data_IF_317290316724
#
_entry.id   IF_317290316724
#
_cell.length_a   1.000
_cell.length_b   1.000
_cell.length_c   1.000
_cell.angle_alpha   90.00
_cell.angle_beta   90.00
_cell.angle_gamma   90.00
#
_symmetry.space_group_name_H-M   'P 1'
#
loop_
_entity.id
_entity.type
_entity.pdbx_description
1 polymer ?
#
# COMPACT_ATOMS: atom_id res chain seq x y z
N UNK A 1 11.70 -64.74 -36.75
CA UNK A 1 12.27 -63.35 -37.95
C UNK A 1 12.18 -62.12 -37.73
N UNK A 2 13.16 -61.11 -37.38
CA UNK A 2 12.96 -59.86 -37.13
C UNK A 2 12.85 -59.07 -38.51
N UNK A 3 11.67 -58.28 -38.58
CA UNK A 3 11.94 -57.55 -39.79
C UNK A 3 13.01 -56.98 -39.11
N UNK A 4 14.25 -56.17 -40.28
CA UNK A 4 14.94 -55.27 -40.81
C UNK A 4 14.17 -54.18 -41.18
N UNK A 5 13.85 -52.52 -40.58
CA UNK A 5 13.15 -52.17 -41.07
C UNK A 5 14.38 -51.14 -41.76
N UNK A 6 14.36 -50.67 -42.96
CA UNK A 6 15.89 -49.86 -43.52
C UNK A 6 16.41 -48.91 -43.21
N UNK A 7 17.70 -48.65 -42.74
CA UNK A 7 18.10 -47.27 -42.16
C UNK A 7 17.85 -46.00 -42.90
N UNK A 8 17.28 -46.37 -44.64
CA UNK A 8 17.08 -45.36 -45.52
C UNK A 8 16.42 -44.76 -45.24
N UNK A 9 14.88 -45.03 -44.71
CA UNK A 9 13.69 -44.99 -44.39
C UNK A 9 13.41 -43.75 -43.04
N UNK A 10 14.34 -43.82 -42.03
CA UNK A 10 14.89 -43.20 -41.02
C UNK A 10 15.78 -42.11 -41.40
N UNK A 11 16.37 -42.31 -42.57
CA UNK A 11 17.28 -40.74 -42.76
C UNK A 11 16.32 -39.98 -43.65
N UNK A 12 15.75 -40.53 -44.44
CA UNK A 12 14.13 -39.78 -45.30
C UNK A 12 13.68 -38.94 -44.13
N UNK A 13 13.04 -39.70 -43.28
CA UNK A 13 11.79 -38.71 -42.14
C UNK A 13 12.45 -37.76 -41.60
N UNK A 14 14.24 -38.01 -41.32
CA UNK A 14 14.59 -36.92 -40.36
C UNK A 14 15.11 -35.65 -41.43
N UNK A 15 15.61 -36.35 -42.41
CA UNK A 15 15.93 -35.01 -43.85
C UNK A 15 14.56 -33.90 -44.32
N UNK A 16 13.72 -34.64 -43.77
CA UNK A 16 12.12 -33.83 -44.44
C UNK A 16 11.62 -33.00 -43.14
N UNK A 17 11.62 -33.74 -42.07
CA UNK A 17 11.50 -32.96 -40.12
C UNK A 17 12.53 -31.79 -40.38
N UNK A 18 13.89 -31.54 -40.76
CA UNK A 18 14.86 -30.81 -40.82
C UNK A 18 14.41 -29.74 -42.09
N UNK A 19 13.75 -29.78 -43.12
CA UNK A 19 13.40 -29.42 -44.30
C UNK A 19 12.36 -28.49 -43.83
N UNK A 20 11.06 -29.48 -43.23
CA UNK A 20 9.91 -28.74 -42.63
C UNK A 20 10.25 -27.11 -41.40
N UNK A 21 11.22 -27.95 -40.39
CA UNK A 21 11.49 -26.27 -39.67
C UNK A 21 12.26 -25.48 -40.30
N UNK A 22 12.94 -26.10 -41.22
CA UNK A 22 14.02 -24.61 -41.86
C UNK A 22 13.31 -24.26 -42.69
N UNK A 23 11.89 -24.38 -43.21
CA UNK A 23 10.95 -23.42 -43.82
C UNK A 23 10.22 -22.99 -43.09
N UNK A 24 9.69 -23.38 -41.59
CA UNK A 24 8.90 -22.40 -40.75
C UNK A 24 10.20 -21.49 -39.91
N UNK A 25 11.10 -21.78 -40.03
CA UNK A 25 11.93 -20.87 -39.99
C UNK A 25 12.33 -19.83 -40.63
N UNK A 26 12.51 -20.43 -41.51
CA UNK A 26 12.33 -18.71 -42.98
C UNK A 26 11.20 -17.98 -43.35
N UNK A 27 10.17 -18.72 -42.99
CA UNK A 27 8.62 -17.67 -42.81
C UNK A 27 8.81 -16.84 -41.81
N UNK A 28 9.40 -16.96 -40.85
CA UNK A 28 9.49 -16.05 -39.61
C UNK A 28 10.29 -15.33 -39.90
N UNK A 29 11.34 -16.00 -40.46
CA UNK A 29 12.40 -14.70 -40.60
C UNK A 29 11.42 -13.48 -42.05
N UNK A 30 11.13 -14.16 -42.84
CA UNK A 30 10.57 -12.97 -44.02
C UNK A 30 9.16 -12.23 -43.22
N UNK A 31 8.22 -12.93 -42.04
CA UNK A 31 7.21 -11.97 -41.66
C UNK A 31 7.96 -11.28 -41.04
N UNK A 32 8.96 -11.34 -40.32
CA UNK A 32 10.28 -10.45 -39.52
C UNK A 32 10.69 -9.35 -40.57
N UNK A 33 11.28 -9.51 -41.09
CA UNK A 33 11.69 -8.34 -42.46
C UNK A 33 10.69 -7.99 -42.87
N UNK A 34 9.40 -8.13 -43.18
CA UNK A 34 8.22 -7.43 -43.50
C UNK A 34 7.80 -6.78 -42.96
N UNK A 35 7.60 -6.83 -41.40
CA UNK A 35 7.30 -6.15 -40.43
C UNK A 35 8.30 -4.92 -40.01
N UNK A 36 9.71 -5.06 -40.47
CA UNK A 36 11.17 -4.30 -40.79
C UNK A 36 10.71 -3.34 -41.66
N UNK A 37 10.16 -3.54 -42.40
CA UNK A 37 9.98 -2.56 -43.91
C UNK A 37 8.90 -1.58 -43.71
N UNK A 38 7.78 -2.65 -42.92
CA UNK A 38 6.75 -1.49 -43.05
C UNK A 38 6.74 0.00 -41.83
N UNK A 39 7.32 -0.58 -40.74
CA UNK A 39 7.87 0.38 -40.08
C UNK A 39 8.49 1.27 -40.36
N UNK A 40 9.31 1.66 -41.40
CA UNK A 40 10.22 1.93 -41.92
C UNK A 40 9.42 3.13 -42.81
N UNK A 41 8.32 2.71 -43.62
CA UNK A 41 7.28 3.49 -45.01
C UNK A 41 6.27 4.44 -44.45
N UNK A 42 6.15 4.62 -43.04
CA UNK A 42 5.28 5.93 -42.39
C UNK A 42 6.07 6.93 -41.74
N UNK A 43 7.12 6.59 -41.31
CA UNK A 43 8.04 8.24 -40.57
C UNK A 43 7.92 8.95 -42.03
N UNK A 44 7.23 9.17 -42.61
CA UNK A 44 7.38 10.88 -43.22
C UNK A 44 6.17 11.29 -43.45
N UNK A 45 5.78 12.75 -42.58
CA UNK A 45 4.47 13.50 -42.51
C UNK A 45 3.49 13.75 -41.37
N UNK A 46 4.38 13.03 -40.33
CA UNK A 46 3.80 13.86 -39.21
C UNK A 46 3.55 15.67 -39.02
N UNK A 47 2.78 16.60 -39.53
CA UNK A 47 2.82 17.72 -39.19
C UNK A 47 2.95 17.66 -38.04
N UNK A 48 3.95 18.79 -37.31
CA UNK A 48 4.80 18.81 -35.78
C UNK A 48 3.34 19.78 -35.83
N UNK A 49 1.96 19.33 -34.91
CA UNK A 49 1.23 20.22 -34.40
C UNK A 49 1.93 19.94 -32.88
N UNK A 50 2.41 20.93 -32.72
CA UNK A 50 2.44 21.34 -30.62
C UNK A 50 1.21 21.33 -30.42
N UNK A 51 1.40 19.59 -29.98
CA UNK A 51 0.29 19.69 -28.69
C UNK A 51 1.27 20.68 -27.72
N UNK A 52 1.15 21.94 -27.24
CA UNK A 52 1.15 21.94 -25.63
C UNK A 52 0.80 21.42 -24.80
N UNK A 53 1.62 20.33 -23.99
CA UNK A 53 1.55 19.58 -23.14
C UNK A 53 0.93 20.86 -21.66
N UNK A 54 -0.14 21.13 -22.19
CA UNK A 54 -0.75 21.87 -20.71
C UNK A 54 -0.11 20.96 -19.32
N UNK A 55 0.85 20.77 -18.82
CA UNK A 55 1.45 19.88 -17.93
C UNK A 55 0.60 20.14 -16.51
N UNK A 56 -0.50 19.31 -16.27
CA UNK A 56 -1.79 19.10 -15.41
C UNK A 56 -1.22 19.12 -14.18
N UNK A 57 -0.85 20.20 -13.39
CA UNK A 57 -0.28 20.17 -12.08
C UNK A 57 -1.00 18.80 -11.16
N UNK A 58 -0.17 18.43 -10.08
CA UNK A 58 -0.14 17.27 -9.43
C UNK A 58 -1.60 17.67 -8.77
N UNK A 59 -2.20 16.73 -8.51
CA UNK A 59 -3.51 16.75 -7.26
C UNK A 59 -2.76 17.67 -6.19
N UNK A 60 -3.85 18.79 -5.45
CA UNK A 60 -3.24 18.89 -4.34
C UNK A 60 -3.04 18.02 -3.35
N UNK A 61 -2.19 17.82 -2.28
CA UNK A 61 -2.57 16.86 -1.04
C UNK A 61 -2.26 18.01 0.31
N UNK A 62 -2.86 17.15 1.43
CA UNK A 62 -2.79 18.15 2.91
C UNK A 62 -1.95 16.89 3.61
N UNK A 63 -1.23 16.48 3.92
CA UNK A 63 -0.35 15.78 5.15
C UNK A 63 -1.41 16.90 6.79
N UNK A 64 -2.10 15.76 7.48
CA UNK A 64 -2.84 15.74 8.39
C UNK A 64 -2.29 14.93 9.60
N UNK A 65 -1.48 15.20 10.50
CA UNK A 65 -0.65 14.89 11.88
C UNK A 65 -1.11 14.87 12.93
N UNK A 66 -1.61 13.83 13.82
CA UNK A 66 -1.82 13.89 15.59
C UNK A 66 -0.32 13.59 16.02
N UNK A 67 -0.34 14.31 17.01
CA UNK A 67 1.17 14.19 17.45
C UNK A 67 0.62 15.07 19.28
N UNK A 68 1.33 14.54 20.00
CA UNK A 68 1.90 15.40 21.18
C UNK A 68 2.65 16.08 21.07
N UNK A 69 2.87 17.05 22.16
CA UNK A 69 3.74 18.15 21.96
C UNK A 69 5.02 17.03 23.06
N UNK A 70 5.81 16.08 23.04
CA UNK A 70 6.93 15.33 23.27
C UNK A 70 7.00 14.41 22.32
N UNK A 71 6.38 14.52 21.31
CA UNK A 71 6.38 13.84 19.83
C UNK A 71 7.17 14.42 18.82
N UNK A 72 8.47 13.67 18.20
CA UNK A 72 9.16 14.71 17.43
C UNK A 72 8.54 14.55 15.97
N UNK A 73 8.03 15.59 15.27
CA UNK A 73 7.32 16.30 13.98
C UNK A 73 8.41 17.09 12.95
N UNK A 74 9.84 17.28 13.62
CA UNK A 74 10.39 17.69 12.41
C UNK A 74 11.11 17.58 11.44
N UNK A 75 10.86 15.73 11.76
CA UNK A 75 11.27 15.03 9.83
C UNK A 75 10.02 15.64 8.89
N UNK A 76 8.96 16.50 9.18
CA UNK A 76 7.73 16.19 9.11
C UNK A 76 8.23 17.77 7.28
N UNK A 77 8.89 18.56 7.99
CA UNK A 77 9.60 19.72 7.23
C UNK A 77 10.80 19.28 6.83
N UNK A 78 11.85 18.23 7.26
CA UNK A 78 13.07 17.97 6.92
C UNK A 78 13.19 17.23 5.84
N UNK A 79 11.83 16.10 5.63
CA UNK A 79 11.81 15.51 4.65
C UNK A 79 11.19 15.91 3.22
N UNK A 80 9.50 16.41 3.44
CA UNK A 80 8.68 16.90 3.23
C UNK A 80 8.54 18.21 2.83
N UNK A 81 9.65 19.32 3.34
CA UNK A 81 9.33 20.56 3.06
C UNK A 81 9.57 21.20 1.74
N UNK A 82 10.22 20.68 0.85
CA UNK A 82 10.31 20.44 -0.63
C UNK A 82 9.14 19.84 -1.27
N UNK A 83 8.39 19.12 -0.76
CA UNK A 83 7.63 18.28 -1.51
C UNK A 83 6.01 19.25 -2.32
N UNK A 84 6.22 19.50 -3.79
CA UNK A 84 5.64 20.44 -4.29
C UNK A 84 4.00 19.51 -4.42
N UNK A 85 2.96 20.78 -4.36
CA UNK A 85 1.78 20.43 -3.75
C UNK A 85 1.44 19.83 -2.50
N UNK A 86 2.14 19.75 -1.68
CA UNK A 86 1.88 19.41 -0.64
C UNK A 86 1.49 20.16 0.75
N UNK A 87 0.60 20.40 1.44
CA UNK A 87 0.57 21.15 3.05
C UNK A 87 0.22 20.21 4.02
N UNK A 88 0.77 20.80 4.99
CA UNK A 88 1.02 19.87 6.36
C UNK A 88 0.06 20.85 7.23
N UNK A 89 -0.23 20.02 8.45
CA UNK A 89 -1.30 20.11 9.26
C UNK A 89 -0.90 19.44 10.71
N UNK A 90 0.02 20.11 11.68
CA UNK A 90 0.38 19.07 12.59
C UNK A 90 -0.51 19.43 13.97
N UNK A 91 -1.20 18.99 14.34
CA UNK A 91 -2.15 19.08 15.13
C UNK A 91 -1.56 18.59 16.64
N UNK A 92 -1.04 19.44 17.31
CA UNK A 92 -0.63 18.94 19.13
C UNK A 92 -1.83 18.68 20.30
N UNK A 93 -2.00 17.48 20.44
CA UNK A 93 -3.52 17.45 21.38
C UNK A 93 -3.17 17.94 22.32
N UNK A 94 -2.18 18.47 23.36
CA UNK A 94 -2.16 18.33 24.39
C UNK A 94 -1.48 19.96 24.98
N UNK A 95 -1.50 20.57 23.58
CA UNK A 95 -0.79 22.47 24.09
C UNK A 95 -2.37 23.05 22.96
N UNK A 96 -2.79 23.43 23.63
CA UNK A 96 -3.82 24.18 23.29
C UNK A 96 -3.29 25.74 22.68
N UNK A 97 -2.22 26.09 22.90
CA UNK A 97 -1.63 27.24 22.31
C UNK A 97 -0.99 26.72 20.76
N UNK A 98 -0.72 25.64 20.18
CA UNK A 98 -0.28 25.37 19.19
C UNK A 98 -1.31 26.04 18.01
N UNK A 99 -0.99 25.83 16.72
CA UNK A 99 -1.75 26.15 15.88
C UNK A 99 -3.02 25.86 14.96
N UNK A 100 -2.64 24.60 15.03
CA UNK A 100 -3.85 23.20 15.22
C UNK A 100 -3.76 22.73 16.39
N UNK A 101 -4.94 23.02 16.68
CA UNK A 101 -4.78 22.07 18.27
C UNK A 101 -6.67 21.61 18.15
N UNK A 102 -6.59 20.73 18.70
CA UNK A 102 -8.07 20.43 19.33
C UNK A 102 -9.38 20.51 20.25
N UNK A 103 -10.09 20.72 20.74
CA UNK A 103 -10.99 21.26 21.85
C UNK A 103 -10.95 20.11 22.86
N UNK A 104 -10.65 18.88 22.59
CA UNK A 104 -10.48 18.27 23.85
C UNK A 104 -9.32 16.82 23.48
N UNK A 105 -8.45 16.77 24.16
CA UNK A 105 -7.39 15.65 23.90
C UNK A 105 -8.43 14.11 24.42
N UNK A 106 -9.46 13.83 23.47
CA UNK A 106 -9.92 12.53 23.56
C UNK A 106 -10.28 11.43 22.44
N UNK A 107 -10.10 10.38 22.01
CA UNK A 107 -10.12 9.61 21.05
C UNK A 107 -9.09 9.59 20.27
N UNK A 108 -7.37 9.77 20.76
CA UNK A 108 -6.85 9.78 20.14
C UNK A 108 -6.41 10.55 18.36
N UNK A 109 -6.26 9.95 17.62
CA UNK A 109 -6.25 10.78 16.26
C UNK A 109 -7.53 11.08 15.88
N UNK A 110 -8.88 10.09 16.08
CA UNK A 110 -10.18 10.83 15.71
C UNK A 110 -10.26 12.05 15.57
N UNK A 111 -10.02 12.59 17.19
CA UNK A 111 -10.27 14.12 17.05
C UNK A 111 -9.56 14.98 16.36
N UNK A 112 -8.65 14.91 16.18
CA UNK A 112 -7.73 15.52 14.76
C UNK A 112 -7.85 15.43 13.57
N UNK A 113 -8.85 14.20 13.30
CA UNK A 113 -9.03 13.89 12.05
C UNK A 113 -10.63 14.37 11.47
N UNK A 114 -11.22 14.17 12.63
CA UNK A 114 -12.43 15.08 12.74
C UNK A 114 -12.12 16.48 13.00
N UNK A 115 -11.68 17.04 13.60
CA UNK A 115 -11.37 18.80 13.56
C UNK A 115 -10.89 19.37 12.41
N UNK A 116 -9.71 18.76 11.97
CA UNK A 116 -9.23 19.09 10.47
C UNK A 116 -10.28 19.23 9.46
N UNK A 117 -10.92 18.15 9.45
CA UNK A 117 -12.31 17.84 8.48
C UNK A 117 -13.32 19.22 8.45
N UNK A 118 -13.49 18.98 10.07
CA UNK A 118 -14.47 20.51 9.87
C UNK A 118 -14.10 21.72 10.07
N UNK A 119 -13.04 21.93 9.94
CA UNK A 119 -11.82 23.38 9.98
C UNK A 119 -11.98 23.81 8.39
N UNK A 120 -11.16 22.74 8.05
CA UNK A 120 -11.13 22.97 6.62
C UNK A 120 -11.92 22.36 5.13
N UNK A 121 -13.36 21.79 5.77
CA UNK A 121 -14.12 21.40 5.43
C UNK A 121 -14.28 21.73 3.80
N UNK A 122 -14.59 23.48 3.26
CA UNK A 122 -14.45 24.09 2.04
C UNK A 122 -13.39 24.45 1.34
N UNK A 123 -12.17 24.19 1.93
CA UNK A 123 -10.96 24.15 1.26
C UNK A 123 -10.23 22.82 1.29
N UNK A 124 -10.90 21.75 1.44
CA UNK A 124 -9.70 20.36 1.33
C UNK A 124 -8.91 20.61 -0.14
N UNK A 125 -7.88 19.80 0.39
CA UNK A 125 -7.02 19.52 -0.83
C UNK A 125 -7.84 18.28 -1.53
N UNK A 126 -6.76 17.99 -2.41
CA UNK A 126 -7.45 16.96 -3.54
C UNK A 126 -7.39 15.52 -2.56
N UNK A 127 -6.36 15.53 -2.20
CA UNK A 127 -5.94 14.23 -0.96
C UNK A 127 -5.56 14.74 0.33
N UNK A 128 -6.30 14.35 1.09
CA UNK A 128 -6.24 14.39 2.63
C UNK A 128 -5.16 13.28 3.04
N UNK A 129 -3.95 13.51 3.48
CA UNK A 129 -3.35 11.98 4.27
C UNK A 129 -3.67 12.33 5.70
N UNK A 130 -3.82 11.33 6.63
CA UNK A 130 -4.02 10.86 8.23
C UNK A 130 -3.12 10.25 8.36
N UNK A 131 -2.14 10.85 9.43
CA UNK A 131 -1.05 9.54 10.16
C UNK A 131 -0.78 10.33 11.38
N UNK A 132 -0.10 9.59 12.38
CA UNK A 132 0.93 9.38 13.60
C UNK A 132 1.86 10.26 13.27
N UNK A 133 2.62 10.71 14.56
CA UNK A 133 3.42 11.58 14.37
C UNK A 133 5.05 11.02 14.21
N UNK A 134 4.84 9.70 13.92
CA UNK A 134 6.65 8.98 13.96
C UNK A 134 6.86 8.54 12.70
N UNK A 135 8.05 8.99 11.78
CA UNK A 135 8.60 8.95 10.61
C UNK A 135 9.01 7.33 11.04
N UNK A 136 9.41 7.13 11.79
CA UNK A 136 9.59 5.48 11.61
C UNK A 136 8.84 4.55 12.64
N UNK A 137 8.37 3.26 12.00
CA UNK A 137 6.94 2.77 12.86
C UNK A 137 6.90 1.42 12.46
N UNK A 138 6.90 0.39 13.34
CA UNK A 138 6.65 -0.87 12.96
C UNK A 138 4.95 -0.97 12.57
N UNK A 139 4.00 -0.01 12.81
CA UNK A 139 3.17 0.27 11.96
C UNK A 139 3.15 0.96 10.30
N UNK A 140 4.05 1.05 10.54
CA UNK A 140 4.64 2.08 8.71
C UNK A 140 4.62 0.26 7.84
N UNK A 141 4.57 0.98 6.52
CA UNK A 141 5.13 -0.12 5.71
C UNK A 141 6.33 -1.04 5.21
N UNK A 142 6.43 -2.57 5.53
CA UNK A 142 7.92 -2.90 5.84
C UNK A 142 8.68 -2.41 4.27
N UNK A 143 8.24 -2.58 3.11
CA UNK A 143 8.37 -2.46 1.66
C UNK A 143 9.30 -0.93 1.84
N UNK A 144 8.91 -0.42 2.29
CA UNK A 144 9.34 0.95 1.75
C UNK A 144 10.08 1.10 3.67
N UNK A 145 10.59 0.61 4.05
CA UNK A 145 11.54 0.94 5.33
C UNK A 145 10.64 1.33 6.23
N UNK A 146 9.95 0.89 6.04
CA UNK A 146 8.85 1.68 7.53
C UNK A 146 8.41 3.00 7.68
N UNK A 147 9.09 3.67 6.60
CA UNK A 147 9.40 5.50 7.02
C UNK A 147 8.51 6.04 6.28
N UNK A 148 7.40 6.80 6.48
CA UNK A 148 6.60 7.59 6.74
C UNK A 148 6.16 8.21 5.65
N UNK A 149 7.63 9.01 5.84
CA UNK A 149 8.38 9.75 4.51
C UNK A 149 7.86 9.41 2.99
N UNK A 150 8.74 8.16 2.86
CA UNK A 150 8.60 7.07 1.71
C UNK A 150 7.16 7.32 1.25
N UNK A 151 6.00 6.56 2.23
CA UNK A 151 5.06 6.39 2.15
C UNK A 151 4.41 7.67 1.36
N UNK A 152 4.65 8.80 2.04
CA UNK A 152 3.82 9.87 1.20
C UNK A 152 4.08 10.40 -0.37
N UNK A 153 5.79 9.84 -0.14
CA UNK A 153 6.04 10.67 -1.27
C UNK A 153 5.84 9.04 -2.88
N UNK A 154 5.71 7.65 -2.14
CA UNK A 154 5.25 6.68 -3.21
C UNK A 154 4.19 6.74 -3.57
N UNK A 155 3.00 7.22 -2.68
CA UNK A 155 1.67 6.89 -2.94
C UNK A 155 1.02 7.85 -3.89
N UNK A 156 0.67 6.22 -4.80
CA UNK A 156 -0.01 7.27 -6.01
C UNK A 156 -1.14 8.11 -6.37
N UNK A 157 -1.48 8.86 -6.49
CA UNK A 157 -2.36 10.27 -5.74
C UNK A 157 -3.83 9.56 -7.01
N UNK A 158 -3.86 8.62 -8.31
CA UNK A 158 -4.49 8.24 -8.72
C UNK A 158 -5.28 7.10 -8.29
N UNK A 159 -4.26 6.00 -7.25
CA UNK A 159 -4.84 5.18 -6.73
C UNK A 159 -5.87 5.59 -5.46
N UNK A 160 -5.46 6.48 -4.49
CA UNK A 160 -6.30 7.39 -3.71
C UNK A 160 -7.91 8.01 -4.62
N UNK A 161 -7.43 8.58 -4.94
CA UNK A 161 -8.39 9.55 -6.23
C UNK A 161 -9.84 8.21 -6.63
N UNK A 162 -8.69 7.08 -7.20
CA UNK A 162 -10.23 5.93 -7.58
C UNK A 162 -10.73 5.07 -6.42
N UNK A 163 -10.21 4.94 -5.36
CA UNK A 163 -10.56 4.30 -4.28
C UNK A 163 -11.92 5.36 -3.26
N UNK A 164 -11.59 6.36 -3.03
CA UNK A 164 -11.74 7.56 -2.37
C UNK A 164 -11.17 7.24 -1.20
N UNK A 165 -10.82 6.07 -0.75
CA UNK A 165 -10.13 6.22 0.94
C UNK A 165 -9.09 4.87 0.81
N UNK A 166 -8.06 4.84 0.91
CA UNK A 166 -7.52 3.84 0.92
C UNK A 166 -6.30 3.59 2.78
N UNK A 167 -6.09 2.64 3.49
CA UNK A 167 -5.19 2.68 4.75
C UNK A 167 -3.96 2.45 3.81
N UNK A 168 -3.15 3.46 4.56
CA UNK A 168 -2.27 3.38 3.71
C UNK A 168 -0.97 2.47 4.47
N UNK A 169 -1.74 1.29 5.12
CA UNK A 169 -0.64 0.15 5.59
C UNK A 169 -1.51 -1.13 4.77
N UNK A 170 -0.09 -1.45 3.87
CA UNK A 170 -0.59 -2.70 2.92
C UNK A 170 -0.90 -4.03 3.93
N UNK A 171 0.04 -4.04 5.03
CA UNK A 171 0.10 -5.74 5.83
C UNK A 171 -1.19 -6.09 6.44
N UNK A 172 -2.04 -7.10 6.38
CA UNK A 172 -3.22 -7.23 6.99
C UNK A 172 -3.50 -7.53 8.27
N UNK A 173 -2.02 -7.77 9.23
CA UNK A 173 -1.70 -8.03 10.61
C UNK A 173 -1.18 -6.91 11.25
N UNK A 174 -1.81 -6.06 12.38
CA UNK A 174 -3.27 -6.64 13.01
C UNK A 174 -4.35 -6.28 11.92
N UNK A 175 -5.78 -6.78 11.61
CA UNK A 175 -6.94 -6.31 11.76
C UNK A 175 -7.46 -6.84 10.68
N UNK A 176 -7.00 -7.39 9.64
CA UNK A 176 -7.46 -8.45 8.56
C UNK A 176 -6.81 -9.89 8.92
N UNK A 177 -7.57 -10.96 8.64
CA UNK A 177 -8.73 -11.13 8.33
C UNK A 177 -10.08 -10.33 9.20
N UNK A 178 -11.26 -10.11 8.60
CA UNK A 178 -12.12 -9.72 9.95
C UNK A 178 -12.10 -10.20 11.59
N UNK A 179 -12.32 -9.62 12.43
CA UNK A 179 -11.81 -9.90 13.87
C UNK A 179 -12.73 -9.17 14.82
N UNK A 180 -13.49 -8.73 14.17
CA UNK A 180 -14.68 -7.35 14.91
C UNK A 180 -15.72 -8.32 14.34
N UNK A 181 -16.67 -8.60 15.61
CA UNK A 181 -17.98 -9.40 15.03
C UNK A 181 -19.08 -8.35 15.69
N UNK A 182 -19.59 -7.19 15.71
CA UNK A 182 -20.60 -6.01 16.88
C UNK A 182 -21.38 -7.12 17.14
N UNK A 183 -22.05 -8.56 16.75
CA UNK A 183 -23.00 -8.87 17.38
C UNK A 183 -22.54 -10.29 18.33
N UNK A 184 -21.38 -10.46 18.31
CA UNK A 184 -21.03 -11.36 19.25
C UNK A 184 -19.70 -10.53 20.14
N UNK A 185 -19.93 -9.70 21.53
CA UNK A 185 -19.11 -8.86 21.54
C UNK A 185 -18.22 -10.03 22.82
N UNK A 186 -17.10 -9.57 23.13
CA UNK A 186 -15.86 -10.43 23.34
C UNK A 186 -15.64 -9.44 24.48
N UNK A 187 -15.24 -10.00 25.40
CA UNK A 187 -14.21 -8.88 26.76
C UNK A 187 -12.90 -9.27 26.49
N UNK A 188 -12.32 -9.94 25.46
CA UNK A 188 -10.52 -10.11 25.36
C UNK A 188 -10.28 -8.78 25.50
N UNK A 189 -9.32 -8.67 26.73
CA UNK A 189 -8.68 -7.08 27.05
C UNK A 189 -7.26 -6.84 25.61
N UNK A 190 -7.19 -8.20 25.34
CA UNK A 190 -6.34 -7.42 23.51
C UNK A 190 -7.41 -6.41 22.49
N UNK A 191 -8.79 -7.15 22.35
CA UNK A 191 -9.81 -6.41 21.41
C UNK A 191 -10.53 -5.71 21.93
N UNK A 192 -10.48 -4.78 22.56
CA UNK A 192 -11.29 -4.29 23.84
C UNK A 192 -12.53 -3.27 23.12
N UNK A 193 -12.19 -3.48 21.95
CA UNK A 193 -13.34 -2.83 21.13
C UNK A 193 -14.50 -3.70 20.63
N UNK A 194 -13.97 -5.08 20.58
CA UNK A 194 -15.24 -6.14 20.51
C UNK A 194 -16.09 -5.50 21.08
N UNK A 195 -16.28 -5.56 22.74
CA UNK A 195 -17.38 -5.53 23.39
C UNK A 195 -18.27 -4.31 23.42
N UNK A 196 -17.40 -3.76 22.73
CA UNK A 196 -18.75 -2.33 22.58
C UNK A 196 -18.99 -2.01 21.77
N UNK A 197 -18.53 -2.05 20.43
CA UNK A 197 -18.37 -1.91 18.81
C UNK A 197 -20.08 -1.75 18.27
N UNK A 198 -20.83 -2.97 18.25
CA UNK A 198 -22.09 -2.98 18.61
C UNK A 198 -23.37 -2.07 18.73
N UNK A 199 -22.84 -1.66 19.89
CA UNK A 199 -23.69 -0.68 20.80
C UNK A 199 -23.29 1.10 20.04
N UNK A 200 -21.80 1.46 19.82
CA UNK A 200 -21.34 2.39 19.28
C UNK A 200 -21.40 2.70 17.91
N UNK A 201 -21.75 1.22 17.46
CA UNK A 201 -22.12 1.69 15.88
C UNK A 201 -24.21 2.13 16.05
N UNK A 202 -24.71 1.48 16.41
CA UNK A 202 -26.05 1.69 16.69
C UNK A 202 -26.25 3.77 17.36
N UNK A 203 -25.42 3.86 17.83
CA UNK A 203 -25.20 5.50 18.40
C UNK A 203 -24.22 6.17 17.40
N UNK A 204 -23.85 5.88 16.40
CA UNK A 204 -23.35 6.34 15.07
C UNK A 204 -24.05 6.37 14.29
N UNK A 205 -24.35 5.58 13.59
CA UNK A 205 -25.25 5.34 12.45
C UNK A 205 -26.75 5.28 13.20
N UNK A 206 -27.50 5.75 13.40
CA UNK A 206 -29.11 5.50 13.43
C UNK A 206 -29.77 5.48 12.69
N UNK A 207 -30.47 3.90 12.41
CA UNK A 207 -30.92 3.21 11.78
C UNK A 207 -30.89 2.94 10.50
N UNK A 208 -29.08 2.36 10.76
CA UNK A 208 -27.95 1.56 10.01
C UNK A 208 -28.33 0.32 10.58
N UNK A 209 -27.81 -0.82 9.84
CA UNK A 209 -28.15 -2.45 10.11
C UNK A 209 -26.56 -2.81 10.99
N UNK A 210 -26.56 -3.39 12.04
CA UNK A 210 -25.21 -3.14 13.04
C UNK A 210 -24.38 -4.57 11.55
N UNK A 211 -23.45 -4.35 11.22
CA UNK A 211 -22.94 -5.25 10.28
C UNK A 211 -22.49 -6.53 10.94
N UNK A 212 -22.10 -7.59 10.29
CA UNK A 212 -21.94 -9.03 10.64
C UNK A 212 -20.60 -9.13 11.14
N UNK A 213 -19.14 -7.90 10.35
CA UNK A 213 -18.09 -8.32 10.72
C UNK A 213 -17.81 -6.95 10.02
N UNK A 214 -16.39 -6.59 11.17
CA UNK A 214 -15.57 -5.00 10.29
C UNK A 214 -14.10 -5.37 10.16
N UNK A 215 -13.43 -4.97 9.08
CA UNK A 215 -12.08 -5.46 8.92
C UNK A 215 -11.65 -4.63 7.99
N UNK A 216 -10.05 -4.17 8.87
CA UNK A 216 -9.09 -3.44 7.59
C UNK A 216 -7.71 -3.73 8.62
N UNK A 217 -6.68 -3.23 7.86
CA UNK A 217 -5.27 -3.26 8.27
C UNK A 217 -5.60 -1.61 9.46
N UNK A 218 -4.88 -2.29 10.69
CA UNK A 218 -4.78 -1.33 11.93
C UNK A 218 -4.58 0.54 11.47
N UNK A 219 -4.35 0.79 12.72
CA UNK A 219 -3.61 2.35 13.38
C UNK A 219 -3.95 2.92 12.73
N UNK A 220 -5.34 3.19 11.81
CA UNK A 220 -5.75 5.08 11.82
C UNK A 220 -5.08 5.57 10.64
N UNK A 221 -4.25 5.11 9.99
CA UNK A 221 -3.42 6.19 8.74
C UNK A 221 -3.89 5.49 7.63
N UNK A 222 -4.38 6.91 6.83
CA UNK A 222 -5.10 6.62 5.39
C UNK A 222 -5.04 7.45 4.72
N UNK A 223 -5.16 7.48 3.38
CA UNK A 223 -5.50 8.66 2.17
C UNK A 223 -6.89 8.75 1.88
N UNK A 224 -7.70 9.81 1.57
CA UNK A 224 -9.13 10.16 1.56
C UNK A 224 -8.83 11.31 0.81
N UNK A 225 -9.73 10.72 -0.56
CA UNK A 225 -10.06 11.91 -1.73
C UNK A 225 -10.94 13.07 -1.08
N UNK A 226 -10.51 14.29 -1.43
CA UNK A 226 -11.71 15.52 -1.52
C UNK A 226 -13.30 14.69 -1.43
N UNK A 227 -13.18 14.44 -2.66
CA UNK A 227 -15.06 13.73 -3.19
C UNK A 227 -15.54 12.62 -1.78
N UNK A 228 -13.67 11.77 -1.67
CA UNK A 228 -15.07 11.02 -0.32
C UNK A 228 -15.19 11.58 0.62
N UNK A 229 -14.60 12.62 1.00
CA UNK A 229 -14.41 13.57 2.42
C UNK A 229 -15.89 14.37 2.15
N UNK A 230 -16.08 15.04 1.14
CA UNK A 230 -17.68 15.84 1.19
C UNK A 230 -18.61 15.06 0.46
N UNK A 231 -18.65 13.77 0.38
CA UNK A 231 -19.94 13.03 0.35
C UNK A 231 -20.71 12.83 1.49
N UNK A 232 -19.96 13.08 2.91
CA UNK A 232 -20.60 13.29 3.98
C UNK A 232 -20.49 14.59 4.16
N UNK A 233 -21.79 15.34 4.89
CA UNK A 233 -21.99 16.80 5.08
C UNK A 233 -21.36 17.36 6.35
N UNK A 234 -20.36 18.72 6.50
CA UNK A 234 -20.16 19.24 7.78
C UNK A 234 -20.37 18.60 9.13
N UNK A 235 -22.06 18.40 8.89
CA UNK A 235 -23.06 18.63 10.33
C UNK A 235 -22.87 16.84 10.40
N UNK A 236 -22.44 16.23 9.78
CA UNK A 236 -21.92 14.85 10.06
C UNK A 236 -21.02 14.36 10.81
N UNK A 237 -19.89 15.27 10.04
CA UNK A 237 -18.78 15.18 11.03
C UNK A 237 -18.51 15.97 12.37
N UNK A 238 -19.21 16.22 12.53
CA UNK A 238 -19.67 17.59 13.80
C UNK A 238 -20.57 16.39 14.85
N UNK A 239 -21.34 15.78 14.40
CA UNK A 239 -22.25 14.71 15.08
C UNK A 239 -21.07 13.33 15.55
N UNK A 240 -20.25 13.03 14.48
CA UNK A 240 -19.81 11.96 15.21
C UNK A 240 -18.32 12.69 16.16
N UNK A 241 -17.87 13.84 16.13
CA UNK A 241 -16.96 14.47 16.82
C UNK A 241 -17.54 15.02 18.19
N UNK A 242 -18.90 15.17 18.06
CA UNK A 242 -19.94 15.44 19.24
C UNK A 242 -19.78 14.13 19.85
N UNK A 243 -20.11 12.56 19.19
CA UNK A 243 -20.49 11.55 19.65
C UNK A 243 -18.64 11.02 20.77
N UNK A 244 -17.73 10.96 19.78
CA UNK A 244 -16.52 11.30 20.63
C UNK A 244 -16.28 12.19 21.70
N UNK A 245 -16.55 12.94 22.09
CA UNK A 245 -16.65 13.98 23.10
C UNK A 245 -17.69 13.87 24.16
N UNK A 246 -18.64 13.18 24.17
CA UNK A 246 -19.34 13.14 24.65
C UNK A 246 -19.75 11.49 25.55
N UNK A 247 -19.56 10.25 24.63
CA UNK A 247 -19.08 9.33 25.27
C UNK A 247 -18.50 8.71 26.42
N UNK A 248 -18.90 8.00 27.64
CA UNK A 248 -18.41 7.32 28.46
C UNK A 248 -17.15 6.47 28.20
N UNK A 249 -16.83 6.58 26.91
CA UNK A 249 -15.86 5.12 27.13
C UNK A 249 -15.07 6.37 27.08
N UNK A 250 -13.49 5.49 27.74
CA UNK A 250 -11.99 6.34 27.92
C UNK A 250 -11.46 6.80 26.31
N UNK A 251 -10.80 7.54 26.02
CA UNK A 251 -9.63 8.02 25.05
C UNK A 251 -9.08 6.73 24.41
N UNK A 252 -8.64 5.74 24.92
CA UNK A 252 -8.00 4.04 24.17
C UNK A 252 -9.29 3.70 23.47
N UNK A 253 -10.40 3.60 23.70
CA UNK A 253 -11.33 2.88 23.67
C UNK A 253 -12.14 3.38 22.46
N UNK A 254 -12.80 4.70 22.82
CA UNK A 254 -13.23 5.48 21.76
C UNK A 254 -12.61 5.68 20.92
N UNK A 255 -11.28 5.89 20.60
CA UNK A 255 -10.00 5.91 19.28
C UNK A 255 -10.30 4.66 18.54
N UNK A 256 -9.81 3.33 19.49
CA UNK A 256 -10.28 1.98 18.68
C UNK A 256 -11.33 1.41 17.61
N UNK A 257 -12.83 2.60 18.30
CA UNK A 257 -13.91 2.36 17.54
C UNK A 257 -13.67 3.15 16.40
N UNK A 258 -13.55 4.32 16.28
CA UNK A 258 -13.10 4.96 14.85
C UNK A 258 -12.18 4.14 14.00
N UNK A 259 -11.14 3.81 14.28
CA UNK A 259 -9.83 2.77 13.85
C UNK A 259 -10.55 2.02 12.81
N UNK A 260 -11.70 1.46 13.22
CA UNK A 260 -12.76 -0.09 12.55
C UNK A 260 -13.76 1.36 12.10
N UNK A 261 -14.44 2.13 12.06
CA UNK A 261 -14.94 2.93 11.49
C UNK A 261 -14.52 3.65 9.73
N UNK A 262 -13.28 3.82 9.58
CA UNK A 262 -13.26 5.02 8.64
C UNK A 262 -13.59 4.02 7.08
N UNK A 263 -13.01 2.73 7.12
CA UNK A 263 -13.05 2.57 5.88
C UNK A 263 -14.71 2.35 5.64
N UNK A 264 -15.69 2.32 6.46
CA UNK A 264 -17.21 2.72 6.49
C UNK A 264 -17.31 3.89 6.48
N UNK A 265 -17.10 4.90 6.37
CA UNK A 265 -17.74 6.63 6.87
C UNK A 265 -17.01 6.79 5.38
N UNK A 266 -15.70 6.71 4.78
CA UNK A 266 -15.39 7.06 3.29
C UNK A 266 -15.05 6.10 1.96
N UNK A 267 -14.88 4.63 2.38
CA UNK A 267 -14.98 3.91 2.09
C UNK A 267 -16.33 2.71 1.52
N UNK A 268 -17.60 3.10 2.54
CA UNK A 268 -18.55 2.46 2.40
C UNK A 268 -18.62 1.43 2.47
N UNK A 269 -17.86 0.21 2.97
CA UNK A 269 -17.38 -1.04 3.26
C UNK A 269 -17.42 -1.19 4.67
N UNK A 270 -17.81 -2.56 5.08
CA UNK A 270 -17.98 -2.85 6.35
C UNK A 270 -16.46 -4.05 6.64
N UNK A 271 -15.60 -4.29 5.29
CA UNK A 271 -14.21 -5.15 5.28
C UNK A 271 -13.54 -4.41 4.40
N UNK A 272 -12.59 -3.91 4.59
CA UNK A 272 -11.07 -3.06 4.15
C UNK A 272 -10.21 -3.98 3.76
N UNK A 273 -9.83 -5.57 3.30
CA UNK A 273 -8.51 -6.20 3.20
C UNK A 273 -7.68 -6.32 1.86
N UNK A 274 -7.91 -5.31 0.71
CA UNK A 274 -6.96 -5.67 -0.36
C UNK A 274 -5.98 -6.19 -0.07
N UNK A 275 -5.87 -7.01 -1.56
CA UNK A 275 -4.43 -7.65 -1.95
C UNK A 275 -3.78 -6.59 -1.62
N UNK A 276 -2.15 -7.31 -0.56
CA UNK A 276 -1.03 -6.57 -0.36
C UNK A 276 -0.21 -6.52 -1.53
N UNK A 277 -0.03 -7.11 -2.20
CA UNK A 277 0.40 -7.36 -3.67
C UNK A 277 -0.18 -5.87 -4.36
N UNK A 278 -1.86 -5.70 -4.48
CA UNK A 278 -1.88 -4.73 -5.24
C UNK A 278 -2.04 -3.31 -4.40
N UNK A 279 -1.92 -3.75 -3.14
CA UNK A 279 -1.94 -2.21 -1.90
C UNK A 279 -0.24 -1.34 -2.56
N UNK A 280 0.82 -2.71 -2.75
CA UNK A 280 2.07 -2.29 -3.28
C UNK A 280 2.27 -1.80 -3.90
N UNK A 281 1.85 -2.60 -5.13
CA UNK A 281 1.95 -2.19 -6.36
C UNK A 281 0.89 -1.09 -7.23
N UNK A 282 -0.23 -0.61 -6.94
CA UNK A 282 -0.92 0.26 -7.46
C UNK A 282 -0.73 1.49 -6.65
N UNK A 283 -1.13 1.31 -5.38
CA UNK A 283 -0.67 2.27 -4.47
C UNK A 283 0.87 2.97 -3.88
N UNK A 284 1.46 2.30 -4.75
CA UNK A 284 3.29 2.50 -3.82
C UNK A 284 4.25 2.48 -4.97
N UNK A 285 3.51 1.74 -6.37
CA UNK A 285 4.65 1.22 -7.34
C UNK A 285 5.86 0.46 -6.96
N UNK A 286 5.10 -0.62 -6.29
CA UNK A 286 5.89 -1.75 -5.64
C UNK A 286 5.36 -3.10 -6.42
N UNK A 287 5.60 -3.53 -7.83
CA UNK A 287 4.95 -4.09 -8.18
C UNK A 287 5.47 -6.03 -8.44
N UNK A 288 5.29 -6.69 -7.57
CA UNK A 288 6.06 -7.90 -7.90
C UNK A 288 5.33 -8.97 -8.74
N UNK A 289 4.73 -8.18 -9.70
CA UNK A 289 4.27 -9.48 -11.06
C UNK A 289 2.74 -9.87 -10.36
N UNK A 290 1.75 -9.87 -9.43
CA UNK A 290 1.49 -10.87 -9.01
C UNK A 290 1.07 -11.25 -7.32
N UNK A 291 -0.02 -12.03 -7.30
CA UNK A 291 0.25 -12.04 -5.64
C UNK A 291 0.83 -13.51 -5.09
N UNK A 292 1.23 -14.29 -6.39
CA UNK A 292 2.35 -15.26 -5.86
C UNK A 292 3.74 -15.26 -5.84
N UNK A 293 4.15 -13.74 -6.83
CA UNK A 293 5.80 -13.49 -6.67
C UNK A 293 5.85 -12.88 -5.59
N UNK A 294 4.76 -12.17 -4.97
CA UNK A 294 4.90 -11.37 -3.88
C UNK A 294 4.89 -12.06 -2.26
N UNK A 295 3.69 -13.19 -2.37
CA UNK A 295 3.81 -14.09 -1.71
C UNK A 295 5.45 -14.51 -1.61
N UNK A 296 6.08 -15.32 -2.17
CA UNK A 296 7.35 -15.53 -2.48
C UNK A 296 8.75 -14.76 -1.72
N UNK A 297 8.22 -13.85 -2.15
CA UNK A 297 9.18 -12.65 -1.93
C UNK A 297 9.31 -12.54 -0.13
N UNK A 298 7.94 -12.52 0.03
CA UNK A 298 7.31 -11.97 1.66
C UNK A 298 7.89 -13.04 2.06
N UNK A 299 7.80 -14.11 2.01
CA UNK A 299 8.23 -15.32 2.43
C UNK A 299 9.48 -15.58 3.09
N UNK A 300 10.56 -15.29 1.71
CA UNK A 300 11.81 -15.16 2.14
C UNK A 300 12.68 -13.78 2.59
N UNK A 301 11.51 -12.64 2.91
CA UNK A 301 11.62 -11.65 3.68
C UNK A 301 11.59 -11.84 5.16
N UNK A 302 10.50 -12.90 5.40
CA UNK A 302 10.14 -13.27 6.97
C UNK A 302 11.55 -14.36 7.37
N UNK A 303 11.99 -15.55 6.35
CA UNK A 303 12.75 -15.95 6.16
C UNK A 303 14.38 -15.71 6.67
N UNK A 304 14.73 -14.33 6.44
CA UNK A 304 15.81 -13.20 6.65
C UNK A 304 15.50 -12.76 7.99
N UNK A 305 14.29 -11.88 8.09
CA UNK A 305 14.18 -11.32 9.47
C UNK A 305 14.70 -12.59 10.54
N UNK A 306 14.08 -13.97 10.42
CA UNK A 306 13.72 -14.91 11.69
C UNK A 306 15.24 -15.31 12.03
N UNK A 307 16.16 -15.69 10.76
CA UNK A 307 17.66 -15.68 10.64
C UNK A 307 18.31 -14.43 11.04
N UNK A 308 18.13 -13.27 11.14
CA UNK A 308 18.74 -12.08 12.33
C UNK A 308 18.41 -11.84 13.39
N UNK A 309 17.31 -12.42 13.35
CA UNK A 309 16.52 -12.70 15.06
C UNK A 309 16.90 -13.62 15.82
N UNK A 310 17.26 -14.90 14.95
CA UNK A 310 18.55 -16.01 15.60
C UNK A 310 19.66 -15.63 15.51
N UNK A 311 20.64 -14.59 15.24
CA UNK A 311 21.88 -14.46 14.96
C UNK A 311 21.98 -13.45 16.39
N UNK A 312 20.75 -12.27 16.43
CA UNK A 312 21.26 -11.54 17.81
C UNK A 312 20.84 -12.17 18.86
N UNK A 313 20.00 -12.89 19.10
CA UNK A 313 19.65 -14.02 20.05
C UNK A 313 21.03 -15.28 20.89
N UNK A 314 21.28 -15.49 19.86
CA UNK A 314 22.54 -16.36 19.24
C UNK A 314 24.19 -15.75 19.91
N UNK A 315 24.00 -14.75 19.70
CA UNK A 315 25.32 -13.45 20.46
C UNK A 315 25.14 -13.19 21.94
N UNK A 316 24.48 -13.81 23.07
CA UNK A 316 24.09 -13.60 24.15
C UNK A 316 24.59 -14.25 24.63
N UNK A 317 24.35 -16.05 24.23
CA UNK A 317 24.38 -17.34 24.84
C UNK A 317 25.61 -18.00 24.86
N UNK A 318 27.10 -17.88 25.05
CA UNK A 318 27.67 -19.03 25.26
C UNK A 318 26.78 -20.37 25.63
N UNK A 319 27.21 -21.57 25.19
CA UNK A 319 27.35 -22.57 25.23
C UNK A 319 26.10 -23.90 24.93
N UNK A 320 25.75 -24.84 24.71
CA UNK A 320 26.90 -26.40 24.68
C UNK A 320 26.27 -27.03 23.34
N UNK A 321 27.39 -28.02 22.91
CA UNK A 321 27.22 -28.95 21.78
C UNK A 321 26.45 -30.09 22.41
N UNK A 322 24.81 -30.13 21.45
CA UNK A 322 24.45 -31.38 21.20
C UNK A 322 22.98 -31.12 20.03
N UNK A 323 22.96 -31.51 18.95
CA UNK A 323 21.71 -30.88 18.38
C UNK A 323 22.12 -29.95 16.98
N UNK A 324 22.94 -30.68 15.44
CA UNK A 324 22.43 -29.75 14.47
C UNK A 324 22.56 -28.22 14.46
N UNK A 325 23.73 -27.81 15.16
CA UNK A 325 23.97 -26.19 14.99
C UNK A 325 24.30 -25.78 14.12
N UNK A 326 23.41 -25.04 13.16
CA UNK A 326 24.05 -24.97 12.02
C UNK A 326 24.80 -23.50 12.04
N UNK A 327 26.48 -23.71 11.66
CA UNK A 327 27.36 -22.78 12.06
C UNK A 327 27.01 -21.20 12.21
N UNK A 328 27.19 -20.08 12.88
CA UNK A 328 26.88 -18.93 12.61
C UNK A 328 27.18 -18.21 11.04
N UNK A 329 28.48 -18.39 11.26
CA UNK A 329 28.78 -18.30 9.90
C UNK A 329 28.66 -18.88 8.35
N UNK A 330 27.77 -19.83 8.73
CA UNK A 330 27.11 -20.28 7.45
C UNK A 330 25.50 -20.04 7.61
N UNK A 331 25.18 -19.82 9.03
CA UNK A 331 23.55 -18.49 8.92
C UNK A 331 23.82 -17.25 8.15
N UNK A 332 24.97 -16.83 8.80
CA UNK A 332 25.10 -15.34 8.46
C UNK A 332 25.69 -15.15 6.69
N UNK A 333 26.15 -16.04 6.12
CA UNK A 333 26.38 -16.35 4.40
C UNK A 333 25.08 -16.65 4.01
N UNK A 334 24.02 -17.44 4.25
CA UNK A 334 22.72 -17.67 3.62
C UNK A 334 21.66 -16.47 3.66
N UNK A 335 22.08 -16.02 5.33
CA UNK A 335 21.20 -14.23 5.32
C UNK A 335 21.73 -13.34 4.14
N UNK A 336 22.76 -13.26 4.22
CA UNK A 336 23.41 -12.48 3.06
C UNK A 336 23.00 -12.64 1.74
N UNK A 337 22.90 -13.97 1.46
CA UNK A 337 22.48 -13.84 -0.29
C UNK A 337 21.50 -14.14 -0.08
N UNK A 338 20.45 -14.47 1.16
CA UNK A 338 19.18 -13.65 0.55
C UNK A 338 18.30 -12.74 0.89
N UNK A 339 19.40 -11.44 1.42
CA UNK A 339 18.89 -10.04 1.28
C UNK A 339 19.75 -9.54 -0.06
N UNK A 340 20.48 -9.91 -0.69
CA UNK A 340 20.77 -9.88 -2.09
C UNK A 340 19.74 -9.76 -3.22
N UNK A 341 19.96 -11.26 -2.72
CA UNK A 341 18.31 -12.02 -3.67
C UNK A 341 17.25 -10.52 -3.19
N UNK A 342 16.72 -10.58 -2.78
CA UNK A 342 15.65 -9.88 -1.80
C UNK A 342 15.74 -8.27 -2.39
N UNK A 343 16.79 -7.60 -2.40
CA UNK A 343 17.37 -6.22 -2.66
C UNK A 343 17.40 -5.84 -4.65
N UNK A 344 18.00 -7.21 -5.16
CA UNK A 344 17.46 -7.26 -6.59
C UNK A 344 16.32 -7.32 -7.39
N UNK A 345 15.19 -8.12 -6.29
CA UNK A 345 13.66 -8.62 -6.95
C UNK A 345 13.12 -7.30 -6.22
N UNK A 346 13.09 -6.64 -5.21
CA UNK A 346 12.79 -5.06 -4.95
C UNK A 346 13.13 -4.45 -5.90
N UNK A 347 14.52 -4.10 -6.09
CA UNK A 347 14.75 -2.55 -7.10
C UNK A 347 13.92 -3.28 -8.50
N UNK A 348 13.45 -4.72 -8.91
CA UNK A 348 12.98 -5.04 -10.51
C UNK A 348 11.22 -4.56 -9.79
N UNK A 349 11.01 -4.60 -8.79
CA UNK A 349 9.26 -4.56 -8.48
C UNK A 349 8.95 -2.95 -8.75
N UNK A 350 9.83 -2.27 -8.02
CA UNK A 350 9.90 -1.08 -8.26
C UNK A 350 10.03 -0.14 -9.81
N UNK A 351 10.76 -1.13 -10.28
CA UNK A 351 11.43 -0.49 -11.64
C UNK A 351 9.77 -0.99 -12.61
N UNK A 352 9.34 -1.89 -12.25
CA UNK A 352 8.26 -2.51 -12.99
C UNK A 352 7.09 -1.80 -12.81
N UNK A 353 6.84 -0.95 -11.32
CA UNK A 353 6.25 -0.21 -11.19
C UNK A 353 5.80 1.24 -11.45
N UNK A 354 6.77 2.02 -11.53
CA UNK A 354 6.86 2.60 -12.36
C UNK A 354 6.09 2.93 -13.65
N UNK A 355 5.96 2.11 -14.09
CA UNK A 355 4.91 1.98 -15.68
C UNK A 355 3.61 1.67 -15.12
N UNK A 356 2.62 3.00 -15.27
CA UNK A 356 0.98 2.50 -14.71
C UNK A 356 0.23 1.27 -15.45
N UNK A 357 0.74 1.03 -16.52
CA UNK A 357 0.18 -0.14 -16.90
C UNK A 357 0.36 -1.51 -16.49
N UNK A 358 1.95 -1.69 -15.74
CA UNK A 358 2.24 -2.32 -15.02
C UNK A 358 1.09 -2.70 -13.66
N UNK A 359 1.02 -1.80 -12.99
CA UNK A 359 0.18 -1.06 -12.05
C UNK A 359 -1.59 -1.71 -11.92
N UNK A 360 -1.84 -0.98 -13.30
CA UNK A 360 -3.12 -1.59 -13.42
C UNK A 360 -3.67 -2.97 -13.72
N UNK A 361 -2.58 -3.54 -15.00
CA UNK A 361 -2.55 -5.07 -15.12
C UNK A 361 -2.60 -6.01 -13.56
N UNK A 362 -1.64 -5.46 -12.61
CA UNK A 362 -1.42 -6.14 -11.31
C UNK A 362 -2.66 -6.04 -9.88
N UNK A 363 -3.25 -4.78 -10.54
CA UNK A 363 -4.87 -4.47 -9.66
C UNK A 363 -5.67 -5.34 -10.75
N UNK A 364 -5.38 -6.00 -11.75
CA UNK A 364 -6.84 -6.14 -12.52
C UNK A 364 -7.85 -5.03 -12.88
N UNK A 365 -7.24 -4.15 -13.37
CA UNK A 365 -7.75 -2.90 -13.36
C UNK A 365 -7.78 -2.55 -15.51
N UNK A 366 -8.48 -2.18 -16.16
CA UNK A 366 -7.80 -1.41 -17.08
C UNK A 366 -7.11 0.03 -16.89
N UNK A 367 -6.11 0.23 -17.59
CA UNK A 367 -5.43 1.27 -18.09
C UNK A 367 -6.12 2.43 -18.30
N UNK A 368 -5.98 3.81 -17.48
CA UNK A 368 -6.27 4.88 -18.25
C UNK A 368 -5.14 6.26 -18.14
N UNK A 369 -5.18 6.96 -19.59
CA UNK A 369 -4.84 8.21 -19.52
C UNK A 369 -4.52 9.05 -18.28
N UNK A 370 -5.14 8.91 -17.70
CA UNK A 370 -5.02 9.67 -16.34
C UNK A 370 -4.50 9.28 -15.33
N UNK A 371 -3.81 7.76 -15.53
CA UNK A 371 -3.01 6.91 -14.70
C UNK A 371 -0.98 8.05 -14.93
N UNK A 372 -0.92 8.71 -14.20
CA UNK A 372 0.57 9.26 -14.51
C UNK A 372 1.43 8.47 -14.11
N UNK A 373 2.76 8.40 -14.44
CA UNK A 373 4.07 7.78 -14.08
C UNK A 373 4.45 8.33 -12.79
N UNK A 374 5.11 7.69 -12.48
CA UNK A 374 6.07 7.57 -11.18
C UNK A 374 7.59 8.46 -11.50
N UNK A 375 7.81 9.49 -11.27
CA UNK A 375 8.87 10.21 -11.47
C UNK A 375 9.83 9.42 -10.28
N UNK A 376 10.48 8.63 -10.92
CA UNK A 376 11.88 8.63 -10.18
C UNK A 376 12.53 9.55 -10.05
N UNK A 377 12.72 10.64 -8.79
CA UNK A 377 13.72 11.38 -8.42
C UNK A 377 14.56 10.61 -8.02
N UNK A 378 15.96 10.93 -8.75
CA UNK A 378 16.70 10.10 -7.88
C UNK A 378 17.29 11.06 -6.54
N UNK A 379 17.21 10.00 -5.48
CA UNK A 379 16.99 10.12 -4.46
C UNK A 379 18.48 8.68 -3.73
#
# INVERSE_FOLDING_TARGET
MPRHLPLAVCLCCLTILLLMVYITLRDDYANLSAHGTFLRGTARNVSTTKQSENAKLPPSRCLVIASTAEQDTSWVETQLGNEVGLSKRIYVVDNASSEFSVPLNKGHEAMVYLTYIINEYDNLSDITLFLHAHQFSWHNNDLLDRDAAEMIRRLIPGYVIRNGYVNLRCHHEPGCPSHIFPHEPSADPAYPEIAVMGLAWTEIFPGELVPSSLAQPCCAQMAVSRDAILALSRQRYIDLRDWLLQTPLGDELSGRIFEYLWQYIWGHTHEYCPSQSVCYCDGYGVCFGGEEQYATYDTLRHIAENMDNTLKTRAIDEMPDDEGIVPRDTLLRSKESIEERLGSWMSSAIMRGTDPRNRALEAGRPWTATDYPISIADH
#
